data_IF_138765274263
#
_entry.id   IF_138765274263
#
_cell.length_a   1.000
_cell.length_b   1.000
_cell.length_c   1.000
_cell.angle_alpha   90.00
_cell.angle_beta   90.00
_cell.angle_gamma   90.00
#
_symmetry.space_group_name_H-M   'P 1'
#
loop_
_entity.id
_entity.type
_entity.pdbx_description
1 polymer ?
#
# COMPACT_ATOMS: atom_id res chain seq x y z
N UNK A 1 10.84 -15.61 6.41
CA UNK A 1 9.25 -15.60 5.90
C UNK A 1 9.12 -14.90 4.29
N UNK A 2 10.04 -15.04 3.52
CA UNK A 2 9.03 -14.50 2.61
C UNK A 2 7.60 -14.87 1.86
N UNK A 3 6.99 -13.49 2.15
CA UNK A 3 5.77 -13.47 1.55
C UNK A 3 5.40 -13.72 -0.15
N UNK A 4 5.10 -15.04 -0.21
CA UNK A 4 5.47 -15.73 -1.43
C UNK A 4 3.93 -15.15 -2.04
N UNK A 5 3.58 -14.62 -3.01
CA UNK A 5 2.62 -14.21 -3.44
C UNK A 5 1.86 -12.76 -3.32
N UNK A 6 1.87 -11.75 -4.30
CA UNK A 6 1.30 -10.60 -3.89
C UNK A 6 -0.16 -11.13 -4.16
N UNK A 7 -1.17 -11.46 -3.07
CA UNK A 7 -2.48 -11.90 -2.96
C UNK A 7 -3.44 -10.59 -3.57
N UNK A 8 -4.04 -10.86 -4.25
CA UNK A 8 -5.33 -9.86 -4.82
C UNK A 8 -5.56 -9.70 -3.56
N UNK A 9 -6.42 -8.21 -3.88
CA UNK A 9 -7.02 -7.70 -2.92
C UNK A 9 -8.19 -8.27 -2.42
N UNK A 10 -8.87 -9.17 -2.84
CA UNK A 10 -10.07 -10.07 -2.87
C UNK A 10 -9.47 -10.76 -1.50
N UNK A 11 -8.20 -10.97 -1.26
CA UNK A 11 -7.82 -12.46 -0.40
C UNK A 11 -7.23 -11.37 1.25
N UNK A 12 -6.82 -10.24 0.83
CA UNK A 12 -6.72 -9.34 1.77
C UNK A 12 -7.94 -9.21 2.35
N UNK A 13 -9.30 -9.17 1.47
CA UNK A 13 -10.06 -8.23 2.08
C UNK A 13 -11.33 -9.37 2.85
N UNK A 14 -11.20 -10.87 2.46
CA UNK A 14 -11.67 -11.61 3.83
C UNK A 14 -11.19 -11.75 4.64
N UNK A 15 -9.70 -12.31 3.99
CA UNK A 15 -8.88 -12.40 5.61
C UNK A 15 -8.79 -11.32 6.87
N UNK A 16 -8.98 -10.46 6.46
CA UNK A 16 -8.49 -8.82 7.55
C UNK A 16 -9.49 -8.25 7.93
N UNK A 17 -10.90 -8.36 7.67
CA UNK A 17 -11.98 -7.79 8.56
C UNK A 17 -12.25 -6.71 7.70
N UNK A 18 -12.34 -6.46 6.59
CA UNK A 18 -12.40 -5.23 5.97
C UNK A 18 -13.18 -4.41 5.55
N UNK A 19 -14.46 -4.69 6.02
CA UNK A 19 -15.70 -4.00 5.71
C UNK A 19 -16.74 -4.42 6.59
N UNK A 20 -16.18 -4.34 7.99
CA UNK A 20 -17.04 -4.89 9.00
C UNK A 20 -18.33 -3.59 9.38
N UNK A 21 -17.73 -2.35 8.97
CA UNK A 21 -18.82 -1.27 9.55
C UNK A 21 -19.51 -0.69 8.24
N UNK A 22 -20.95 -0.52 8.74
CA UNK A 22 -21.79 0.31 7.51
C UNK A 22 -21.13 1.74 6.84
N UNK A 23 -20.72 2.16 7.72
CA UNK A 23 -19.67 3.50 7.54
C UNK A 23 -18.40 3.27 7.06
N UNK A 24 -17.49 3.77 6.64
CA UNK A 24 -15.95 4.57 7.02
C UNK A 24 -15.86 5.16 8.04
N UNK A 25 -14.64 5.08 8.92
CA UNK A 25 -14.53 5.29 10.23
C UNK A 25 -14.00 6.46 10.24
N UNK A 26 -13.42 6.75 8.61
CA UNK A 26 -12.67 8.21 8.64
C UNK A 26 -13.97 9.45 7.99
N UNK A 27 -15.33 8.57 6.95
CA UNK A 27 -15.44 9.01 6.26
C UNK A 27 -17.00 8.70 6.69
N UNK A 28 -17.94 9.32 7.62
CA UNK A 28 -19.04 8.80 8.17
C UNK A 28 -20.43 8.60 7.26
N UNK A 29 -20.56 9.34 5.71
CA UNK A 29 -21.53 9.40 5.17
C UNK A 29 -21.11 8.28 4.24
N UNK A 30 -20.08 7.84 3.97
CA UNK A 30 -19.64 6.51 2.40
C UNK A 30 -19.64 4.81 3.45
N UNK A 31 -20.15 4.02 2.63
CA UNK A 31 -20.08 3.01 2.70
C UNK A 31 -18.32 2.59 2.89
N UNK A 32 -18.37 1.36 3.85
CA UNK A 32 -17.07 0.95 3.98
C UNK A 32 -17.12 -0.22 2.97
N UNK A 33 -16.41 -0.03 1.85
CA UNK A 33 -16.31 -1.31 0.90
C UNK A 33 -14.49 -1.06 0.54
N UNK A 34 -13.95 -2.04 0.17
CA UNK A 34 -12.24 -2.51 0.11
C UNK A 34 -12.01 -1.28 -1.37
N UNK A 35 -12.63 -1.13 -1.89
CA UNK A 35 -12.41 0.08 -3.22
C UNK A 35 -12.55 1.75 -2.58
N UNK A 36 -13.48 2.00 -1.50
CA UNK A 36 -13.38 2.64 -0.72
C UNK A 36 -12.25 3.08 0.06
N UNK A 37 -11.87 1.75 0.75
CA UNK A 37 -10.92 2.46 2.34
C UNK A 37 -9.27 2.80 1.12
N UNK A 38 -9.11 2.32 0.02
CA UNK A 38 -7.90 1.84 -0.89
C UNK A 38 -7.92 3.05 -1.55
N UNK A 39 -8.98 3.46 -2.47
CA UNK A 39 -9.12 4.62 -3.52
C UNK A 39 -10.01 5.80 -3.32
N UNK A 40 -11.35 5.76 -2.76
CA UNK A 40 -11.88 6.78 -2.66
C UNK A 40 -11.81 7.33 -1.52
N UNK A 41 -11.43 6.74 -0.47
CA UNK A 41 -11.18 7.27 0.84
C UNK A 41 -10.70 8.88 0.75
N UNK A 42 -10.96 9.86 0.95
CA UNK A 42 -10.32 11.25 1.01
C UNK A 42 -8.99 11.03 1.90
N UNK A 43 -9.21 10.45 2.80
CA UNK A 43 -7.50 9.92 4.04
C UNK A 43 -6.85 8.98 2.87
N UNK A 44 -7.08 8.55 2.00
CA UNK A 44 -6.25 7.16 1.05
C UNK A 44 -5.47 8.02 0.21
N UNK A 45 -6.39 8.99 -0.65
CA UNK A 45 -6.13 9.88 -1.30
C UNK A 45 -5.35 11.14 -1.37
N UNK A 46 -5.20 11.30 -0.09
CA UNK A 46 -4.35 12.87 0.50
C UNK A 46 -2.78 11.53 1.13
N UNK A 47 -3.31 10.89 1.42
CA UNK A 47 -1.59 9.86 1.74
C UNK A 47 -1.00 9.47 0.39
N UNK A 48 -1.50 8.92 -0.80
CA UNK A 48 -1.37 8.61 -2.26
C UNK A 48 -0.63 9.76 -2.60
N UNK A 49 -1.51 10.80 -2.81
CA UNK A 49 -0.88 11.89 -3.48
C UNK A 49 0.49 12.22 -2.70
N UNK A 50 0.39 12.63 -1.18
CA UNK A 50 1.77 12.95 -0.67
C UNK A 50 2.76 11.61 -0.88
N UNK A 51 2.37 10.67 -1.07
CA UNK A 51 3.82 9.48 -1.35
C UNK A 51 4.30 9.99 -2.78
N UNK A 52 3.01 9.93 -3.72
CA UNK A 52 3.53 10.35 -5.16
C UNK A 52 4.27 11.25 -5.51
N UNK A 53 3.84 12.43 -4.43
CA UNK A 53 5.03 14.31 -4.50
C UNK A 53 6.46 13.50 -4.15
N UNK A 54 6.50 12.38 -2.91
CA UNK A 54 7.58 12.22 -2.67
C UNK A 54 8.77 11.39 -3.26
N UNK A 55 8.30 10.10 -3.96
CA UNK A 55 8.89 9.09 -4.09
C UNK A 55 8.44 9.23 -5.43
N UNK A 56 7.95 9.89 -6.44
CA UNK A 56 7.65 10.13 -8.04
C UNK A 56 9.38 10.25 -8.24
N UNK A 57 10.58 10.86 -7.55
CA UNK A 57 11.52 10.40 -8.78
C UNK A 57 11.82 9.21 -9.01
N UNK A 58 11.70 8.38 -7.57
CA UNK A 58 11.99 7.15 -7.64
C UNK A 58 11.22 5.52 -8.10
N UNK A 59 10.07 6.04 -8.14
CA UNK A 59 9.02 5.40 -8.26
C UNK A 59 8.30 5.73 -9.56
N UNK A 60 7.51 5.25 -10.06
CA UNK A 60 6.67 5.81 -11.43
C UNK A 60 5.13 5.94 -11.14
N UNK A 61 5.16 6.87 -10.13
CA UNK A 61 3.34 7.24 -9.38
C UNK A 61 2.33 7.17 -10.74
N UNK A 62 3.00 8.18 -11.66
CA UNK A 62 2.06 8.26 -12.62
C UNK A 62 1.15 7.24 -13.03
N UNK A 63 1.14 5.70 -12.99
CA UNK A 63 0.95 4.32 -13.32
C UNK A 63 0.15 4.13 -12.17
N UNK A 64 0.05 4.95 -11.20
CA UNK A 64 -0.78 4.00 -9.82
C UNK A 64 -2.40 4.27 -10.40
N UNK A 65 -3.09 3.66 -10.70
CA UNK A 65 -4.82 3.47 -10.79
C UNK A 65 -5.30 2.84 -9.87
N UNK A 66 -7.17 3.08 -9.99
CA UNK A 66 -7.82 2.76 -8.98
C UNK A 66 -6.92 1.07 -9.10
N UNK A 67 -7.16 0.62 -10.69
CA UNK A 67 -6.78 -0.85 -11.15
C UNK A 67 -5.23 -1.50 -10.70
N UNK A 68 -4.72 -0.11 -10.37
CA UNK A 68 -3.17 -0.37 -9.68
C UNK A 68 -3.01 -0.62 -8.26
N UNK A 69 -4.01 0.16 -7.52
CA UNK A 69 -4.48 -0.15 -5.95
C UNK A 69 -4.91 -1.27 -6.00
N UNK A 70 -5.95 -1.81 -6.45
CA UNK A 70 -7.02 -2.72 -6.49
C UNK A 70 -6.15 -4.05 -6.42
N UNK A 71 -5.64 -4.20 -7.97
CA UNK A 71 -5.52 -5.72 -8.60
C UNK A 71 -4.08 -5.67 -9.02
N UNK A 72 -2.70 -4.59 -8.67
CA UNK A 72 -2.04 -4.54 -9.26
C UNK A 72 -1.53 -4.57 -10.56
N UNK A 73 -2.65 -4.18 -11.14
CA UNK A 73 -2.74 -3.96 -12.97
C UNK A 73 -2.15 -2.34 -13.08
N UNK A 74 -1.00 -2.63 -13.63
CA UNK A 74 -0.48 -0.61 -14.53
C UNK A 74 -0.63 -0.82 -15.41
N UNK A 75 -1.40 0.03 -16.10
CA UNK A 75 -1.62 0.42 -17.61
C UNK A 75 -0.26 0.87 -18.15
N UNK A 76 -0.12 0.25 -19.73
CA UNK A 76 0.90 0.70 -20.76
C UNK A 76 2.30 -0.28 -20.17
N UNK A 77 3.41 0.14 -20.94
CA UNK A 77 4.32 -0.72 -20.83
C UNK A 77 5.74 -0.30 -20.46
N UNK A 78 5.88 -0.90 -19.02
CA UNK A 78 6.65 -0.56 -18.22
C UNK A 78 8.12 -1.70 -18.15
N UNK A 79 9.07 -1.12 -17.48
CA UNK A 79 10.18 -2.02 -16.97
C UNK A 79 10.05 -2.99 -15.56
N UNK A 80 10.57 -4.21 -15.93
CA UNK A 80 10.23 -4.47 -14.47
C UNK A 80 10.38 -4.48 -13.01
N UNK A 81 11.71 -3.90 -13.19
CA UNK A 81 11.94 -2.97 -12.06
C UNK A 81 10.92 -1.99 -11.68
N UNK A 82 10.08 -1.21 -12.43
CA UNK A 82 9.72 0.04 -11.78
C UNK A 82 7.97 -0.92 -11.89
N UNK A 83 8.02 -1.79 -12.30
CA UNK A 83 6.40 -2.26 -12.05
C UNK A 83 6.64 -3.28 -10.35
N UNK A 84 7.64 -3.64 -9.90
CA UNK A 84 8.08 -3.85 -8.73
C UNK A 84 8.67 -2.84 -7.84
N UNK A 85 8.62 -1.52 -7.70
CA UNK A 85 8.93 -0.73 -7.18
C UNK A 85 7.27 -0.55 -6.77
N UNK A 86 6.31 0.09 -8.09
CA UNK A 86 5.16 0.48 -7.80
C UNK A 86 4.81 -0.79 -6.86
N UNK A 87 4.59 -2.33 -7.30
CA UNK A 87 3.89 -3.44 -6.41
C UNK A 87 4.21 -3.02 -5.40
N UNK A 88 5.70 -2.96 -4.47
CA UNK A 88 6.20 -2.66 -3.04
C UNK A 88 5.79 -1.47 -2.69
N UNK A 89 5.41 -0.23 -2.99
CA UNK A 89 4.80 0.77 -2.64
C UNK A 89 3.06 0.51 -2.50
N UNK A 90 2.76 -0.16 -3.43
CA UNK A 90 1.17 -0.09 -2.87
C UNK A 90 0.94 -1.17 -1.96
N UNK A 91 1.75 -2.65 -1.89
CA UNK A 91 1.75 -3.39 -0.64
C UNK A 91 1.91 -2.64 0.24
N UNK A 92 2.62 -1.79 0.77
CA UNK A 92 2.91 -1.24 1.88
C UNK A 92 1.78 -0.17 2.25
N UNK A 93 1.42 0.20 1.39
CA UNK A 93 0.22 1.41 1.62
C UNK A 93 -1.03 0.93 1.84
N UNK A 94 -1.08 -0.21 1.32
CA UNK A 94 -2.59 -0.62 1.88
C UNK A 94 -2.38 -1.51 3.20
N UNK A 95 -0.65 -1.97 3.64
CA UNK A 95 -0.60 -2.50 5.29
C UNK A 95 -0.81 -1.29 6.05
N UNK A 96 -0.84 -0.51 5.46
CA UNK A 96 -0.18 1.29 6.32
C UNK A 96 -1.37 1.34 6.63
N UNK A 97 -2.29 1.64 5.66
CA UNK A 97 -4.10 1.72 5.80
C UNK A 97 -4.99 1.01 6.48
N UNK A 98 -4.58 -0.37 6.44
CA UNK A 98 -5.17 -1.46 7.04
C UNK A 98 -4.50 -0.91 8.72
N UNK A 99 -3.20 -0.97 9.17
CA UNK A 99 -3.05 -0.72 10.52
C UNK A 99 -3.27 0.22 10.68
N UNK A 100 -3.59 1.77 10.53
CA UNK A 100 -3.79 2.97 10.64
C UNK A 100 -5.55 3.03 10.82
N UNK A 101 -6.62 2.07 10.03
CA UNK A 101 -7.55 1.64 10.14
C UNK A 101 -8.00 1.04 11.50
N UNK A 102 -7.20 0.03 11.75
CA UNK A 102 -7.60 -0.76 12.84
C UNK A 102 -6.90 -0.05 13.80
N UNK A 103 -6.09 0.33 13.86
CA UNK A 103 -5.57 1.63 15.18
C UNK A 103 -6.60 2.95 15.82
N UNK A 104 -7.27 2.93 14.89
CA UNK A 104 -8.62 4.17 14.99
C UNK A 104 -9.89 3.43 15.09
N UNK A 105 -10.11 1.87 15.06
CA UNK A 105 -11.43 1.57 15.61
C UNK A 105 -11.10 0.76 16.83
N UNK A 106 -10.14 -0.21 17.03
CA UNK A 106 -9.79 -0.85 18.09
C UNK A 106 -8.85 -0.13 19.21
N UNK A 107 -8.14 0.29 18.99
CA UNK A 107 -7.43 1.27 19.91
C UNK A 107 -7.79 3.00 19.93
N UNK A 108 -9.06 3.33 19.57
CA UNK A 108 -9.36 4.57 19.33
C UNK A 108 -8.14 5.76 19.18
N UNK A 109 -7.40 5.54 18.69
CA UNK A 109 -6.44 6.48 18.26
C UNK A 109 -6.14 6.65 16.40
N UNK A 110 -6.29 8.45 16.05
CA UNK A 110 -5.82 8.63 14.77
C UNK A 110 -4.57 8.51 14.47
N UNK A 111 -4.22 7.91 13.19
CA UNK A 111 -2.84 8.10 13.00
C UNK A 111 -3.02 9.06 11.83
N UNK A 112 -2.18 10.46 11.99
CA UNK A 112 -1.62 11.16 11.00
C UNK A 112 -1.06 10.59 9.76
N UNK A 113 -1.56 11.59 8.59
CA UNK A 113 -1.31 10.85 7.42
C UNK A 113 0.78 11.13 7.42
N UNK A 114 1.38 12.26 8.21
CA UNK A 114 2.48 11.88 8.16
C UNK A 114 3.01 10.96 8.53
N UNK A 115 2.99 10.17 10.06
CA UNK A 115 2.70 9.36 10.91
C UNK A 115 2.65 7.97 9.74
N UNK A 116 1.59 7.98 9.07
CA UNK A 116 1.58 6.79 7.96
C UNK A 116 2.62 6.83 6.74
N UNK A 117 3.17 7.93 5.96
CA UNK A 117 4.40 8.59 5.12
C UNK A 117 5.38 7.74 5.58
N UNK A 118 5.49 8.09 6.99
CA UNK A 118 7.07 7.78 7.57
C UNK A 118 6.88 6.18 7.75
N UNK A 119 5.89 5.37 8.05
CA UNK A 119 5.65 3.63 7.82
C UNK A 119 5.93 3.45 6.65
N UNK A 120 5.50 3.95 5.45
CA UNK A 120 5.08 3.26 4.36
C UNK A 120 6.55 3.72 3.46
N UNK A 121 7.30 4.73 3.96
CA UNK A 121 8.77 4.68 3.24
C UNK A 121 9.44 3.96 3.74
N UNK A 122 9.43 3.59 5.37
CA UNK A 122 10.41 2.98 6.01
C UNK A 122 10.17 0.83 5.74
N UNK A 123 9.08 0.55 5.27
CA UNK A 123 8.97 -0.44 4.79
C UNK A 123 9.52 -0.63 3.31
N UNK A 124 9.28 0.37 2.75
CA UNK A 124 9.99 0.77 1.19
C UNK A 124 11.20 0.36 1.37
N UNK A 125 11.94 0.97 2.18
CA UNK A 125 13.67 1.28 2.46
C UNK A 125 13.75 -0.36 2.72
N UNK A 126 13.43 -1.23 3.83
CA UNK A 126 13.03 -2.46 4.35
C UNK A 126 13.17 -3.33 3.15
N UNK A 127 13.01 -3.56 2.10
CA UNK A 127 12.17 -4.03 0.76
C UNK A 127 13.77 -3.63 -0.50
N UNK A 128 14.37 -2.81 -0.50
CA UNK A 128 15.73 -2.46 -1.45
C UNK A 128 16.60 -3.26 -0.28
N UNK A 129 16.78 -3.39 0.86
CA UNK A 129 17.74 -3.72 1.67
C UNK A 129 17.94 -5.46 1.45
N UNK A 130 16.66 -5.86 1.83
CA UNK A 130 16.37 -7.41 1.22
C UNK A 130 17.09 -7.18 -0.04
N UNK A 131 16.56 -6.75 -1.18
CA UNK A 131 17.30 -6.71 -2.69
C UNK A 131 18.39 -7.21 -2.69
N UNK A 132 19.01 -6.23 -2.25
CA UNK A 132 20.58 -5.90 -1.54
C UNK A 132 21.48 -7.00 -0.67
N UNK A 133 20.76 -7.72 -0.39
CA UNK A 133 21.17 -8.98 0.92
C UNK A 133 20.98 -10.23 -0.41
N UNK A 134 20.41 -10.52 -1.74
CA UNK A 134 20.21 -11.61 -2.30
C UNK A 134 21.61 -11.97 -3.49
N UNK A 135 21.78 -10.05 -3.67
CA UNK A 135 22.90 -10.55 -4.52
C UNK A 135 24.02 -10.83 -3.88
N UNK A 136 24.28 -11.02 -2.52
CA UNK A 136 25.56 -11.21 -2.17
C UNK A 136 25.56 -13.05 -2.01
N UNK A 137 24.94 -13.91 -2.08
CA UNK A 137 24.29 -14.90 -2.04
C UNK A 137 25.17 -16.34 -3.05
N UNK A 138 25.15 -15.37 -4.23
CA UNK A 138 25.72 -15.94 -5.41
C UNK A 138 27.62 -15.90 -5.44
N UNK A 139 28.02 -15.23 -5.22
CA UNK A 139 29.78 -15.42 -5.10
C UNK A 139 30.10 -16.27 -4.23
N UNK A 140 30.05 -17.86 -4.04
CA UNK A 140 31.08 -18.71 -3.38
C UNK A 140 30.80 -20.03 -4.45
N UNK A 141 32.35 -19.90 -5.76
CA UNK A 141 31.94 -21.40 -6.34
C UNK A 141 33.64 -21.64 -6.63
#
# INVERSE_FOLDING_TARGET
>A
MAIQGGLPVRTFIHARWLTQYKSCPRGPTAHETSHHLFWECTYAQDLLKALSTELGIWIPTLCITADSVMYNLFPGTHALGDLQDCWRLLCCFKDVLLFSKNRLIVGKKETSTLGCRKMIRSLVCDYAELDGSDDNSDIET
#
